data_IF_998653100749
#
_entry.id   IF_998653100749
#
_cell.length_a   1.000
_cell.length_b   1.000
_cell.length_c   1.000
_cell.angle_alpha   90.00
_cell.angle_beta   90.00
_cell.angle_gamma   90.00
#
_symmetry.space_group_name_H-M   'P 1'
#
loop_
_entity.id
_entity.type
_entity.pdbx_description
1 polymer ?
#
# COMPACT_ATOMS: atom_id res chain seq x y z
N UNK A 1 -12.15 -3.23 -24.71
CA UNK A 1 -11.85 -3.42 -23.71
C UNK A 1 -10.39 -3.29 -23.94
N UNK A 2 -9.88 -2.01 -23.85
CA UNK A 2 -8.52 -1.39 -24.91
C UNK A 2 -7.42 -1.91 -23.65
N UNK A 3 -6.48 -1.71 -24.13
CA UNK A 3 -5.30 -1.54 -23.87
C UNK A 3 -4.63 -0.38 -22.68
N UNK A 4 -4.41 -0.62 -21.03
CA UNK A 4 -5.00 -0.22 -19.87
C UNK A 4 -3.94 0.46 -19.65
N UNK A 5 -2.27 0.05 -20.60
CA UNK A 5 -1.07 0.57 -20.31
C UNK A 5 -0.73 1.98 -20.33
N UNK A 6 0.03 2.59 -19.01
CA UNK A 6 0.23 4.11 -18.52
C UNK A 6 1.84 3.99 -18.05
N UNK A 7 2.12 5.35 -17.78
CA UNK A 7 3.44 5.62 -17.20
C UNK A 7 2.91 5.79 -15.53
N UNK A 8 3.92 5.64 -14.57
CA UNK A 8 3.51 5.86 -13.17
C UNK A 8 2.73 7.44 -12.81
N UNK A 9 3.39 8.51 -13.79
CA UNK A 9 3.06 9.56 -13.44
C UNK A 9 1.44 10.02 -14.29
N UNK A 10 1.19 9.51 -15.12
CA UNK A 10 -0.37 9.42 -15.61
C UNK A 10 -1.41 8.39 -15.02
N UNK A 11 -0.71 7.63 -14.56
CA UNK A 11 -2.10 6.83 -13.71
C UNK A 11 -2.13 7.35 -12.29
N UNK A 12 -1.19 8.15 -11.46
CA UNK A 12 -1.15 8.62 -10.36
C UNK A 12 -1.95 10.74 -11.00
N UNK A 13 -1.72 10.82 -11.64
CA UNK A 13 -2.98 12.53 -12.35
C UNK A 13 -4.22 11.95 -12.21
N UNK A 14 -5.02 11.12 -11.81
CA UNK A 14 -5.87 10.26 -11.38
C UNK A 14 -6.45 10.65 -9.30
N UNK A 15 -5.13 11.04 -8.86
CA UNK A 15 -5.39 10.80 -7.67
C UNK A 15 -5.24 12.46 -7.11
N UNK A 16 -6.13 12.68 -6.47
CA UNK A 16 -6.65 14.62 -6.02
C UNK A 16 -6.41 14.49 -4.56
N UNK A 17 -6.10 15.71 -3.81
CA UNK A 17 -6.22 15.56 -2.48
C UNK A 17 -7.54 15.54 -1.54
N UNK A 18 -7.41 14.98 -0.48
CA UNK A 18 -8.71 14.86 -0.06
C UNK A 18 -9.07 13.29 -0.09
N UNK A 19 -8.71 12.36 -1.44
CA UNK A 19 -9.24 11.43 -1.37
C UNK A 19 -8.63 10.50 -0.35
N UNK A 20 -9.75 9.44 0.08
CA UNK A 20 -9.28 7.85 0.23
C UNK A 20 -8.28 7.05 -0.10
N UNK A 21 -7.72 6.94 -0.35
CA UNK A 21 -6.50 5.92 -0.59
C UNK A 21 -6.07 4.49 -0.03
N UNK A 22 -6.56 3.18 -1.10
CA UNK A 22 -6.34 1.95 -0.68
C UNK A 22 -4.71 1.77 -0.59
N UNK A 23 -3.91 1.22 0.27
CA UNK A 23 -2.59 0.83 -0.42
C UNK A 23 -2.07 -0.34 -0.22
N UNK A 24 -2.12 -1.27 -1.21
CA UNK A 24 -1.93 -3.12 -1.17
C UNK A 24 -0.63 -3.13 -0.51
N UNK A 25 -0.23 -4.73 -0.61
CA UNK A 25 0.57 -5.26 0.02
C UNK A 25 0.96 -5.32 1.27
N UNK A 26 1.68 -5.44 1.98
CA UNK A 26 1.57 -6.32 4.02
C UNK A 26 2.41 -5.43 4.67
N UNK A 27 3.00 -4.42 5.34
CA UNK A 27 4.11 -3.89 6.21
C UNK A 27 5.19 -3.61 5.01
N UNK A 28 6.51 -3.92 5.19
CA UNK A 28 7.47 -4.30 3.97
C UNK A 28 7.26 -5.13 3.03
N UNK A 29 6.24 -5.67 2.55
CA UNK A 29 6.13 -6.23 1.49
C UNK A 29 5.26 -6.20 0.79
N UNK A 30 5.54 -6.31 -0.54
CA UNK A 30 4.88 -5.79 -2.19
C UNK A 30 4.02 -4.38 -2.38
N UNK A 31 4.91 -3.71 -1.65
CA UNK A 31 4.21 -2.14 -1.06
C UNK A 31 4.21 -1.59 -2.56
N UNK A 32 3.51 -0.90 -3.32
CA UNK A 32 3.57 -0.46 -4.41
C UNK A 32 4.14 0.87 -4.32
N UNK A 33 6.37 0.51 -4.17
CA UNK A 33 6.75 1.70 -3.66
C UNK A 33 6.88 3.04 -4.90
N UNK A 34 6.45 2.25 -5.79
CA UNK A 34 7.03 3.41 -6.99
C UNK A 34 5.88 4.01 -7.25
N UNK A 35 4.64 3.69 -7.52
CA UNK A 35 3.47 4.64 -7.24
C UNK A 35 3.67 5.56 -5.57
N UNK A 36 3.98 5.52 -4.48
CA UNK A 36 4.14 6.32 -3.43
C UNK A 36 5.24 7.44 -3.99
N UNK A 37 6.49 7.15 -4.56
CA UNK A 37 6.94 8.00 -5.27
C UNK A 37 7.18 8.92 -5.90
N UNK A 38 5.81 8.14 -7.26
CA UNK A 38 5.44 9.09 -7.96
C UNK A 38 4.33 9.73 -7.42
N UNK A 39 3.79 9.70 -6.49
CA UNK A 39 2.71 10.80 -5.40
C UNK A 39 3.25 11.63 -4.66
N UNK A 40 4.23 11.23 -4.19
CA UNK A 40 5.45 12.12 -3.24
C UNK A 40 5.75 13.38 -4.47
N UNK A 41 5.94 13.21 -5.53
CA UNK A 41 6.31 14.30 -6.53
C UNK A 41 5.24 15.24 -6.58
N UNK A 42 4.01 14.74 -6.34
CA UNK A 42 2.94 15.88 -6.76
C UNK A 42 2.62 16.89 -5.68
N UNK A 43 1.74 17.71 -5.75
CA UNK A 43 1.24 18.65 -4.87
C UNK A 43 -0.28 18.05 -4.02
N UNK A 44 -0.39 16.70 -4.03
CA UNK A 44 -1.84 15.88 -3.97
C UNK A 44 -1.12 15.61 -2.32
N UNK A 45 -2.26 16.12 -1.64
CA UNK A 45 -1.78 16.05 0.01
C UNK A 45 -3.81 16.02 0.61
N UNK A 46 -3.84 15.78 2.30
CA UNK A 46 -4.97 15.45 2.96
C UNK A 46 -5.43 14.70 2.67
N UNK A 47 -4.93 13.57 2.40
CA UNK A 47 -5.09 12.21 2.54
C UNK A 47 -5.21 11.23 2.98
N UNK A 48 -6.58 10.27 2.97
CA UNK A 48 -7.05 9.65 3.85
C UNK A 48 -6.66 7.78 3.43
N UNK A 49 -5.64 7.33 4.68
CA UNK A 49 -4.55 6.35 3.75
C UNK A 49 -5.64 5.10 4.63
N UNK A 50 -5.78 3.93 3.88
CA UNK A 50 -6.41 2.63 4.05
C UNK A 50 -5.19 1.84 3.65
N UNK A 51 -4.43 1.17 5.00
CA UNK A 51 -3.11 0.22 4.28
C UNK A 51 -3.11 -0.97 6.02
N UNK A 52 -2.39 -2.04 5.32
CA UNK A 52 -1.32 -2.65 5.92
C UNK A 52 0.13 -2.35 6.24
N UNK A 53 0.17 -1.13 6.77
CA UNK A 53 1.00 -0.16 6.64
C UNK A 53 2.73 -0.55 6.98
N UNK A 54 3.28 0.11 6.08
CA UNK A 54 5.23 0.15 6.54
C UNK A 54 5.60 1.47 5.82
N UNK A 55 6.80 1.36 5.20
CA UNK A 55 7.76 2.62 4.92
C UNK A 55 6.71 2.97 3.46
N UNK A 56 5.61 2.70 2.54
CA UNK A 56 4.30 2.98 2.01
C UNK A 56 4.16 4.58 3.13
N UNK A 57 3.60 4.50 3.97
CA UNK A 57 2.59 4.77 4.61
C UNK A 57 3.81 6.12 5.12
N UNK A 58 4.98 5.90 5.87
CA UNK A 58 6.34 6.67 6.11
C UNK A 58 6.47 7.40 5.46
N UNK A 59 6.44 7.04 4.28
CA UNK A 59 6.78 7.93 3.14
C UNK A 59 6.25 9.36 2.86
N UNK A 60 4.65 9.15 3.52
CA UNK A 60 3.68 9.76 2.85
C UNK A 60 3.76 10.59 4.22
N UNK A 61 3.98 9.95 4.98
CA UNK A 61 3.57 10.69 6.44
C UNK A 61 5.17 11.52 6.18
N UNK A 62 6.47 11.66 5.64
CA UNK A 62 7.36 12.55 5.41
C UNK A 62 7.31 13.37 5.12
N UNK A 63 6.09 13.28 4.10
CA UNK A 63 6.14 14.49 2.79
C UNK A 63 4.57 15.68 3.80
N UNK A 64 4.43 14.81 4.79
CA UNK A 64 2.93 15.97 5.36
C UNK A 64 1.71 15.70 4.56
N UNK A 65 1.56 14.34 3.77
CA UNK A 65 0.44 14.34 2.61
C UNK A 65 -0.99 13.44 3.53
N UNK A 66 -0.30 12.86 4.80
CA UNK A 66 -1.77 12.01 5.20
C UNK A 66 -2.43 13.21 6.26
N UNK A 67 -4.09 13.13 6.09
CA UNK A 67 -4.60 13.60 7.14
C UNK A 67 -5.14 12.31 8.18
N UNK A 68 -5.27 11.47 7.66
CA UNK A 68 -6.26 10.77 8.32
C UNK A 68 -5.71 8.77 7.98
N UNK A 69 -5.60 8.40 8.48
CA UNK A 69 -5.29 6.58 8.21
C UNK A 69 -5.98 5.37 9.01
N UNK A 70 -6.84 4.79 8.55
CA UNK A 70 -6.75 3.10 8.88
C UNK A 70 -6.18 2.21 9.07
N UNK A 71 -5.68 1.58 9.27
CA UNK A 71 -4.75 0.38 9.40
C UNK A 71 -4.74 -0.41 10.87
N UNK A 72 -4.06 -1.90 10.68
CA UNK A 72 -4.06 -2.81 11.23
C UNK A 72 -2.87 -2.84 12.24
N UNK A 73 -1.96 -1.76 11.89
CA UNK A 73 -0.84 -2.36 12.34
C UNK A 73 0.11 -1.44 11.35
N UNK A 74 1.32 -0.81 11.80
CA UNK A 74 2.71 -0.31 11.02
C UNK A 74 4.35 -0.90 11.15
N UNK A 75 4.46 -1.32 10.40
CA UNK A 75 5.67 -2.26 10.62
C UNK A 75 6.82 -2.34 9.24
N UNK A 76 8.19 -2.39 9.38
CA UNK A 76 9.31 -2.61 8.73
C UNK A 76 9.10 -4.39 8.48
N UNK A 77 8.80 -4.94 9.42
CA UNK A 77 8.96 -6.38 9.49
C UNK A 77 10.21 -6.98 9.72
N UNK A 78 11.39 -5.65 9.97
CA UNK A 78 12.93 -5.97 10.04
C UNK A 78 13.25 -4.76 11.19
N UNK A 79 14.41 -5.02 12.06
CA UNK A 79 14.98 -3.73 12.80
C UNK A 79 14.92 -2.22 12.03
N UNK A 80 14.51 -0.93 12.75
CA UNK A 80 14.03 -0.96 13.45
C UNK A 80 12.49 -1.38 13.72
N UNK A 81 11.87 -2.06 13.31
CA UNK A 81 10.72 -2.33 13.13
C UNK A 81 9.51 -1.61 12.88
N UNK A 82 9.90 -0.56 13.78
CA UNK A 82 8.66 1.14 13.96
C UNK A 82 8.81 1.90 12.58
N UNK A 83 8.13 2.29 11.83
CA UNK A 83 8.56 3.17 10.68
C UNK A 83 8.39 4.41 11.16
N UNK A 84 9.79 5.34 11.19
CA UNK A 84 10.35 6.62 12.00
C UNK A 84 9.29 7.71 11.47
N UNK A 85 9.09 8.12 10.34
CA UNK A 85 8.40 8.47 9.91
C UNK A 85 6.91 8.67 10.46
N UNK A 86 6.10 7.61 10.34
CA UNK A 86 4.65 7.47 10.86
C UNK A 86 4.62 7.49 12.41
N UNK A 87 5.65 6.70 12.71
CA UNK A 87 6.16 7.24 14.91
C UNK A 87 5.82 9.02 14.80
N UNK A 88 7.01 9.85 14.35
CA UNK A 88 7.09 11.10 14.31
C UNK A 88 5.47 11.74 14.27
N UNK A 89 4.84 11.02 12.71
CA UNK A 89 3.32 11.77 12.84
C UNK A 89 2.24 11.75 13.56
N UNK A 90 2.43 10.66 14.59
CA UNK A 90 1.57 10.15 15.18
C UNK A 90 1.64 10.68 16.47
N UNK A 91 3.51 11.04 17.01
CA UNK A 91 3.63 12.11 18.32
C UNK A 91 3.63 13.28 18.35
N UNK A 92 3.49 13.30 17.00
CA UNK A 92 3.52 15.14 16.88
C UNK A 92 1.43 15.64 16.99
N UNK A 93 0.77 14.43 16.24
CA UNK A 93 -0.61 14.86 16.46
C UNK A 93 -0.94 15.33 14.94
N UNK A 94 -0.52 15.18 14.18
CA UNK A 94 0.04 15.22 12.65
C UNK A 94 -1.39 14.54 11.76
N UNK A 95 -1.60 13.42 12.13
CA UNK A 95 -2.61 12.39 11.88
C UNK A 95 -3.39 11.99 12.75
N UNK A 96 -4.75 11.97 12.31
CA UNK A 96 -6.22 11.66 13.10
C UNK A 96 -5.99 9.99 12.93
N UNK A 97 -6.50 8.98 13.54
CA UNK A 97 -6.12 7.40 13.54
C UNK A 97 -7.26 6.62 13.57
N UNK A 98 -7.53 5.76 12.90
CA UNK A 98 -8.14 4.65 12.91
C UNK A 98 -7.76 3.52 13.58
N UNK A 99 -7.03 3.31 14.05
CA UNK A 99 -6.17 1.97 14.66
C UNK A 99 -7.47 0.84 14.64
N UNK A 100 -7.69 0.03 14.12
CA UNK A 100 -8.06 -0.81 14.32
C UNK A 100 -7.41 -2.40 14.67
N UNK A 101 -8.07 -3.62 14.81
CA UNK A 101 -8.00 -4.95 14.62
C UNK A 101 -7.36 -4.98 12.68
N UNK A 102 -6.19 -5.67 12.65
CA UNK A 102 -5.97 -6.60 11.34
C UNK A 102 -6.97 -6.90 10.08
N UNK A 103 -7.48 -8.20 11.62
CA UNK A 103 -8.84 -8.73 10.66
C UNK A 103 -10.00 -8.00 10.25
N UNK A 104 -10.63 -6.49 10.95
CA UNK A 104 -11.23 -5.42 10.96
C UNK A 104 -11.11 -4.97 9.50
N UNK A 105 -9.83 -4.53 9.18
CA UNK A 105 -9.55 -3.75 7.77
C UNK A 105 -9.66 -4.84 6.93
N UNK A 106 -9.61 -6.08 7.18
CA UNK A 106 -10.00 -7.39 5.90
C UNK A 106 -11.35 -7.26 5.52
N UNK A 107 -12.57 -7.07 6.71
CA UNK A 107 -13.54 -7.13 7.20
C UNK A 107 -13.86 -5.97 6.28
N UNK A 108 -13.34 -4.64 6.51
CA UNK A 108 -13.82 -3.28 6.02
C UNK A 108 -13.84 -3.43 4.97
N UNK A 109 -12.78 -3.97 3.92
CA UNK A 109 -12.39 -3.98 2.66
C UNK A 109 -13.64 -5.31 1.98
N UNK A 110 -13.87 -6.58 2.78
CA UNK A 110 -15.02 -7.07 2.50
C UNK A 110 -16.00 -6.29 2.06
N UNK A 111 -16.74 -5.51 3.05
CA UNK A 111 -18.10 -4.98 3.61
C UNK A 111 -17.98 -4.43 1.55
N UNK A 112 -16.57 -3.29 1.59
CA UNK A 112 -16.74 -2.48 0.44
C UNK A 112 -17.16 -3.03 -1.19
N UNK A 113 -16.13 -4.19 -1.24
CA UNK A 113 -15.83 -5.14 -2.14
C UNK A 113 -17.17 -5.78 -2.57
N UNK A 114 -18.04 -6.10 -1.58
CA UNK A 114 -19.52 -6.62 -1.82
C UNK A 114 -20.71 -5.50 -1.90
N UNK A 115 -20.52 -4.30 -1.76
CA UNK A 115 -21.43 -3.28 -1.75
C UNK A 115 -21.91 -3.23 -0.30
N UNK A 116 -21.93 -3.78 0.35
CA UNK A 116 -22.44 -4.10 2.11
C UNK A 116 -22.41 -2.85 2.56
N UNK A 117 -22.86 -1.62 3.73
CA UNK A 117 -22.43 -0.86 3.97
C UNK A 117 -21.70 -1.64 5.89
N UNK A 118 -22.07 -2.01 6.04
CA UNK A 118 -20.89 -3.00 6.83
C UNK A 118 -20.95 -4.70 6.56
N UNK A 119 -19.80 -5.60 7.78
CA UNK A 119 -19.75 -6.64 8.45
C UNK A 119 -19.62 -7.14 9.67
N UNK A 120 -20.39 -7.94 10.16
CA UNK A 120 -20.32 -8.02 11.67
C UNK A 120 -18.54 -8.67 12.09
N UNK A 121 -18.20 -8.29 12.77
CA UNK A 121 -16.83 -8.99 13.29
C UNK A 121 -16.93 -8.90 14.67
N UNK A 122 -16.05 -9.97 15.42
CA UNK A 122 -16.21 -10.02 17.21
C UNK A 122 -14.97 -8.87 17.34
N UNK A 123 -13.80 -8.97 16.51
CA UNK A 123 -12.49 -8.77 16.73
C UNK A 123 -12.99 -6.91 16.95
N UNK A 124 -12.21 -6.29 18.15
CA UNK A 124 -12.23 -4.79 18.09
C UNK A 124 -13.27 -4.64 19.89
N UNK A 125 -14.55 -5.87 19.80
CA UNK A 125 -14.83 -5.44 21.13
C UNK A 125 -13.78 -5.98 22.46
N UNK A 126 -14.16 -5.14 23.10
CA UNK A 126 -13.26 -5.13 24.86
C UNK A 126 -11.57 -4.48 24.41
N UNK A 127 -11.34 -4.03 23.80
CA UNK A 127 -10.06 -3.58 23.33
C UNK A 127 -10.39 -1.70 22.95
N UNK A 128 -9.44 -0.75 23.22
CA UNK A 128 -9.76 0.11 22.83
C UNK A 128 -9.94 0.98 20.85
N UNK A 129 -9.59 0.20 20.06
CA UNK A 129 -10.49 -0.33 19.01
C UNK A 129 -11.53 0.79 18.89
N UNK A 130 -12.13 0.74 19.75
CA UNK A 130 -13.29 2.16 19.91
C UNK A 130 -13.05 3.10 20.30
N UNK A 131 -11.99 3.70 21.46
CA UNK A 131 -12.04 4.48 21.17
C UNK A 131 -11.26 5.41 20.24
N UNK A 132 -10.45 5.00 19.23
CA UNK A 132 -9.99 4.97 18.18
C UNK A 132 -10.59 5.49 17.34
N UNK A 133 -11.80 5.26 17.21
CA UNK A 133 -12.87 5.56 15.88
C UNK A 133 -14.23 6.46 16.80
N UNK A 134 -14.70 6.41 17.96
CA UNK A 134 -15.26 7.05 18.21
C UNK A 134 -17.24 6.50 18.17
N UNK A 135 -17.41 7.48 17.52
CA UNK A 135 -18.77 7.31 17.17
C UNK A 135 -19.02 6.77 15.92
N UNK A 136 -17.98 6.84 15.08
CA UNK A 136 -18.10 6.23 13.33
C UNK A 136 -17.63 4.96 13.95
N UNK A 137 -17.32 3.74 14.70
CA UNK A 137 -17.55 2.55 14.96
C UNK A 137 -18.57 2.37 16.04
N UNK A 138 -19.43 1.52 15.22
CA UNK A 138 -20.79 1.27 15.70
C UNK A 138 -20.81 -0.37 16.07
N UNK A 139 -21.97 -0.81 17.16
CA UNK A 139 -22.38 -2.49 17.09
C UNK A 139 -23.58 -2.95 16.86
N UNK A 140 -23.64 -4.13 16.14
CA UNK A 140 -25.23 -4.64 15.45
C UNK A 140 -25.11 -5.81 16.58
N UNK A 141 -26.77 -5.54 16.36
CA UNK A 141 -27.50 -7.14 17.26
C UNK A 141 -27.79 -8.29 16.60
N UNK A 142 -27.44 -9.56 16.58
CA UNK A 142 -27.88 -10.78 16.01
C UNK A 142 -29.59 -10.52 16.06
N UNK A 143 -30.64 -10.82 14.78
CA UNK A 143 -31.54 -11.26 14.83
C UNK A 143 -32.14 -12.66 15.34
N UNK A 144 -31.01 -13.33 15.31
CA UNK A 144 -31.12 -14.87 15.85
C UNK A 144 -30.73 -15.09 17.02
N UNK A 145 -30.11 -14.32 17.75
CA UNK A 145 -29.47 -14.58 19.56
C UNK A 145 -29.45 -13.50 19.87
N UNK A 146 -28.31 -13.86 21.23
CA UNK A 146 -28.03 -12.62 21.86
C UNK A 146 -26.57 -11.47 22.02
N UNK A 147 -26.14 -12.37 20.72
CA UNK A 147 -24.75 -11.68 20.16
C UNK A 147 -24.32 -10.48 19.67
N UNK A 148 -24.56 -9.95 20.47
CA UNK A 148 -24.06 -7.92 19.80
C UNK A 148 -22.33 -8.39 19.44
N UNK A 149 -21.73 -7.78 17.97
CA UNK A 149 -20.84 -7.70 17.44
C UNK A 149 -20.38 -6.40 16.97
N UNK A 150 -19.30 -5.81 16.63
CA UNK A 150 -18.73 -4.71 16.13
C UNK A 150 -19.65 -4.08 14.36
N UNK A 151 -20.49 -3.54 13.99
CA UNK A 151 -20.60 -3.44 12.62
C UNK A 151 -19.53 -2.97 12.12
N UNK A 152 -18.51 -3.79 11.49
CA UNK A 152 -16.95 -2.80 10.94
C UNK A 152 -17.50 -2.56 9.37
N UNK A 153 -17.63 -1.04 9.63
CA UNK A 153 -17.95 -0.29 7.75
C UNK A 153 -17.04 -0.63 6.65
N UNK A 154 -17.59 -0.88 5.83
CA UNK A 154 -17.64 -0.27 4.49
C UNK A 154 -16.29 0.66 4.69
N UNK A 155 -14.77 0.00 4.30
CA UNK A 155 -13.53 0.95 3.55
C UNK A 155 -13.76 0.83 2.11
N UNK A 156 -15.18 1.85 2.01
CA UNK A 156 -14.98 2.58 0.30
C UNK A 156 -13.35 3.51 0.42
N UNK A 157 -12.89 2.89 -1.30
CA UNK A 157 -12.32 3.80 -1.64
C UNK A 157 -11.89 4.27 -2.83
N UNK A 158 -11.61 5.62 -2.52
CA UNK A 158 -11.68 6.58 -4.31
C UNK A 158 -10.60 6.44 -4.96
N UNK A 159 -9.09 5.54 -4.93
CA UNK A 159 -8.09 4.90 -5.74
C UNK A 159 -7.25 3.67 -4.84
N UNK A 160 -7.29 2.73 -5.24
CA UNK A 160 -6.47 1.90 -5.16
C UNK A 160 -5.09 1.62 -5.35
N UNK A 161 -3.80 1.41 -5.01
CA UNK A 161 -2.57 1.40 -5.28
C UNK A 161 -2.24 -0.10 -5.00
N UNK A 162 -1.76 -0.50 -6.29
CA UNK A 162 -1.28 -2.49 -6.26
C UNK A 162 0.25 -2.62 -6.87
N UNK A 163 0.86 -3.23 -6.22
CA UNK A 163 1.80 -4.04 -6.88
C UNK A 163 1.80 -5.17 -7.28
N UNK A 164 2.13 -6.35 -8.74
CA UNK A 164 2.32 -7.71 -8.72
C UNK A 164 3.23 -8.07 -9.69
N UNK A 165 3.46 -9.11 -9.66
CA UNK A 165 4.78 -9.61 -9.85
C UNK A 165 4.31 -9.59 -11.80
N UNK A 166 3.53 -10.05 -11.91
CA UNK A 166 3.18 -10.51 -13.46
C UNK A 166 1.60 -9.80 -13.82
N UNK A 167 1.83 -9.31 -14.93
CA UNK A 167 0.49 -8.37 -15.70
C UNK A 167 0.30 -8.89 -17.04
N UNK A 168 -0.55 -8.67 -17.54
CA UNK A 168 -1.38 -8.19 -18.52
C UNK A 168 -1.58 -6.65 -19.25
N UNK A 169 -1.95 -6.27 -20.58
CA UNK A 169 -1.93 -4.57 -21.02
C UNK A 169 -3.62 -4.47 -20.75
N UNK A 170 -4.38 -6.04 -20.03
CA UNK A 170 -5.69 -5.76 -20.36
C UNK A 170 -5.78 -5.92 -18.79
N UNK A 171 -4.85 -5.91 -17.78
CA UNK A 171 -5.58 -5.69 -16.15
C UNK A 171 -5.88 -6.95 -15.80
N UNK A 172 -5.64 -8.23 -16.38
CA UNK A 172 -4.96 -9.50 -15.56
C UNK A 172 -4.00 -9.69 -14.79
N UNK A 173 -3.86 -9.97 -13.81
CA UNK A 173 -2.50 -10.08 -13.11
C UNK A 173 -2.38 -11.15 -11.82
N UNK A 174 -0.89 -11.81 -11.78
CA UNK A 174 -1.07 -12.85 -11.04
C UNK A 174 0.34 -12.05 -9.79
N UNK A 175 0.27 -13.06 -8.77
CA UNK A 175 1.40 -12.76 -7.85
C UNK A 175 2.42 -14.17 -7.84
N UNK A 176 3.29 -14.11 -8.01
CA UNK A 176 4.35 -15.53 -7.82
C UNK A 176 4.63 -16.19 -6.55
N UNK A 177 4.46 -15.13 -5.45
CA UNK A 177 5.42 -15.52 -4.06
C UNK A 177 4.05 -16.43 -3.54
N UNK A 178 4.61 -16.34 -1.79
CA UNK A 178 3.66 -17.46 -1.30
C UNK A 178 2.33 -17.06 -0.61
N UNK A 179 2.08 -15.80 -0.85
CA UNK A 179 1.04 -14.93 -0.38
C UNK A 179 0.18 -13.69 -1.36
N UNK A 180 -1.00 -14.05 -1.95
CA UNK A 180 -1.79 -12.33 -2.21
C UNK A 180 -1.47 -11.57 -1.79
N UNK A 181 -1.79 -11.52 0.27
CA UNK A 181 -2.28 -10.55 0.59
C UNK A 181 -4.19 -10.23 0.26
N UNK A 182 -4.29 -8.84 0.18
CA UNK A 182 -5.08 -8.38 -0.08
C UNK A 182 -5.94 -7.12 -0.91
N UNK A 183 -4.57 -7.47 -1.78
CA UNK A 183 -4.70 -6.40 -2.77
C UNK A 183 -5.88 -6.24 -4.03
N UNK A 184 -6.31 -8.22 -4.01
CA UNK A 184 -7.89 -7.52 -4.54
C UNK A 184 -8.71 -7.54 -4.05
N UNK A 185 -8.66 -7.36 -2.53
CA UNK A 185 -9.88 -6.70 -1.69
C UNK A 185 -9.38 -5.05 -2.01
N UNK A 186 -8.22 -4.42 -2.05
CA UNK A 186 -8.40 -3.52 -1.81
C UNK A 186 -8.83 -2.66 -3.80
N UNK A 187 -8.61 -3.38 -4.12
CA UNK A 187 -8.81 -2.97 -6.14
C UNK A 187 -10.06 -3.01 -6.15
N UNK A 188 -11.06 -4.01 -5.69
CA UNK A 188 -12.45 -4.27 -5.65
C UNK A 188 -13.13 -3.21 -4.58
N UNK A 189 -12.67 -2.42 -3.90
CA UNK A 189 -12.70 -1.72 -2.70
C UNK A 189 -13.00 -0.48 -3.37
N UNK A 190 -12.31 -0.25 -4.77
CA UNK A 190 -11.64 0.94 -4.95
C UNK A 190 -12.80 1.26 -6.25
N UNK A 191 -12.84 2.91 -6.78
CA UNK A 191 -13.62 3.52 -7.49
C UNK A 191 -12.48 3.43 -8.59
N UNK A 192 -11.29 3.90 -8.34
CA UNK A 192 -9.60 3.97 -9.66
C UNK A 192 -8.76 2.67 -9.33
N UNK A 193 -8.47 1.89 -9.85
CA UNK A 193 -7.63 0.90 -9.86
C UNK A 193 -6.23 0.82 -10.57
N UNK A 194 -5.08 1.10 -9.89
CA UNK A 194 -4.08 1.43 -10.38
C UNK A 194 -3.12 0.10 -10.25
N UNK A 195 -2.85 -0.30 -11.03
CA UNK A 195 -1.97 -1.64 -10.69
C UNK A 195 -0.35 -1.53 -11.64
N UNK A 196 0.29 -1.96 -10.99
CA UNK A 196 1.80 -1.72 -11.05
C UNK A 196 2.38 -3.16 -11.29
N UNK A 197 3.04 -3.36 -12.00
CA UNK A 197 3.66 -4.77 -11.78
C UNK A 197 4.87 -5.19 -12.19
N UNK A 198 6.11 -5.83 -12.58
CA UNK A 198 7.09 -5.66 -12.36
C UNK A 198 7.51 -6.27 -14.18
N UNK A 199 6.43 -6.67 -14.95
CA UNK A 199 6.64 -7.20 -16.48
C UNK A 199 4.97 -7.13 -16.73
N UNK A 200 5.33 -7.05 -17.80
CA UNK A 200 3.97 -6.66 -18.68
C UNK A 200 3.95 -7.93 -19.88
N UNK A 201 3.02 -8.94 -19.76
CA UNK A 201 3.73 -10.24 -20.62
C UNK A 201 2.18 -9.86 -21.07
N UNK A 202 1.51 -10.96 -22.50
CA UNK A 202 0.57 -11.12 -23.34
C UNK A 202 -0.05 -12.26 -22.30
N UNK A 203 -1.47 -12.27 -22.25
CA UNK A 203 -2.16 -12.98 -21.80
C UNK A 203 -1.91 -14.58 -21.98
N UNK A 204 -1.54 -14.83 -23.18
CA UNK A 204 -1.29 -15.90 -23.02
C UNK A 204 -0.50 -16.57 -22.51
N UNK A 205 1.28 -15.97 -22.22
CA UNK A 205 1.97 -15.55 -21.17
C UNK A 205 2.04 -16.09 -20.42
N UNK A 206 0.66 -14.70 -19.45
CA UNK A 206 0.55 -14.85 -18.35
C UNK A 206 0.36 -15.84 -17.46
N UNK A 207 -1.26 -16.69 -18.03
CA UNK A 207 -2.18 -17.52 -17.97
C UNK A 207 -1.15 -19.18 -17.74
N UNK A 208 0.23 -19.06 -18.53
CA UNK A 208 1.00 -20.34 -18.60
C UNK A 208 1.72 -20.35 -17.85
N UNK A 209 1.98 -19.17 -17.25
CA UNK A 209 3.31 -19.05 -16.34
C UNK A 209 3.21 -18.62 -15.06
N UNK A 210 1.58 -19.19 -14.31
CA UNK A 210 1.26 -18.68 -13.07
C UNK A 210 -0.36 -20.04 -12.92
N UNK A 211 -0.11 -20.94 -11.76
CA UNK A 211 -1.61 -21.68 -11.70
C UNK A 211 -2.83 -20.50 -11.71
N UNK A 212 -3.89 -21.47 -12.12
CA UNK A 212 -4.81 -20.32 -12.23
C UNK A 212 -5.34 -19.71 -10.66
N UNK A 213 -4.77 -20.10 -9.57
CA UNK A 213 -5.44 -19.68 -8.15
C UNK A 213 -4.88 -18.33 -7.97
N UNK A 214 -3.44 -18.32 -8.98
CA UNK A 214 -2.81 -16.95 -8.96
C UNK A 214 -3.16 -16.03 -9.36
N UNK A 215 -4.19 -16.07 -10.19
CA UNK A 215 -4.54 -15.00 -11.39
C UNK A 215 -5.71 -14.52 -10.34
N UNK A 216 -5.17 -13.82 -9.22
CA UNK A 216 -6.41 -13.22 -8.66
C UNK A 216 -6.93 -12.14 -8.71
N UNK A 217 -6.05 -11.41 -9.88
CA UNK A 217 -6.74 -9.71 -10.72
C UNK A 217 -6.73 -10.60 -11.92
N UNK A 218 -8.53 -9.61 -12.33
CA UNK A 218 -9.28 -10.08 -13.67
C UNK A 218 -9.08 -8.29 -14.28
N UNK A 219 -9.54 -8.57 -15.54
CA UNK A 219 -9.99 -6.93 -16.10
C UNK A 219 -10.69 -5.88 -15.72
N UNK A 220 -11.97 -6.84 -14.69
CA UNK A 220 -12.71 -5.73 -14.20
C UNK A 220 -11.90 -4.70 -13.21
N UNK A 221 -11.29 -5.27 -12.13
CA UNK A 221 -10.93 -5.21 -11.11
C UNK A 221 -9.46 -3.61 -11.26
N UNK A 222 -9.05 -3.62 -12.71
CA UNK A 222 -7.90 -3.18 -12.87
C UNK A 222 -8.26 -1.53 -13.94
N UNK A 223 -8.00 -0.34 -14.08
CA UNK A 223 -8.11 0.65 -14.78
C UNK A 223 -6.64 0.76 -15.42
N UNK A 224 -6.03 1.58 -14.72
CA UNK A 224 -4.43 1.54 -15.60
C UNK A 224 -3.74 0.32 -15.13
N UNK A 225 -2.54 -0.13 -15.49
CA UNK A 225 -1.14 -0.75 -15.91
C UNK A 225 -0.02 -0.41 -15.98
N UNK A 226 0.92 -0.41 -15.21
CA UNK A 226 2.58 0.41 -15.45
C UNK A 226 3.13 -0.99 -15.05
N UNK A 227 4.17 -0.92 -16.05
CA UNK A 227 5.00 -1.79 -15.95
C UNK A 227 5.99 -0.94 -15.24
N UNK A 228 6.29 -1.26 -14.09
CA UNK A 228 7.32 -1.25 -12.99
C UNK A 228 8.54 -2.00 -12.37
N UNK A 229 9.68 -2.25 -13.21
CA UNK A 229 10.43 -3.53 -12.84
C UNK A 229 11.08 -2.63 -11.12
N UNK A 230 11.70 -3.82 -11.09
CA UNK A 230 11.77 -3.46 -9.32
C UNK A 230 10.68 -2.36 -8.76
N UNK A 231 9.59 -2.01 -8.40
CA UNK A 231 8.77 -1.18 -8.79
C UNK A 231 8.23 -1.01 -7.03
N UNK A 232 8.35 -2.62 -6.21
CA UNK A 232 8.44 -2.75 -5.14
C UNK A 232 9.23 -2.19 -4.03
N UNK A 233 10.44 -1.82 -4.32
CA UNK A 233 11.78 -1.53 -3.72
C UNK A 233 11.44 -0.71 -2.78
N UNK A 234 11.91 -0.47 -1.73
CA UNK A 234 12.91 -1.28 -0.80
C UNK A 234 12.18 -2.38 -0.26
N UNK A 235 10.74 -2.94 -0.20
CA UNK A 235 10.14 -4.13 0.10
C UNK A 235 10.05 -5.09 -0.83
N UNK A 236 9.74 -6.32 0.15
CA UNK A 236 10.18 -7.59 -0.58
C UNK A 236 9.04 -7.68 -2.01
N UNK A 237 9.71 -8.40 -2.99
CA UNK A 237 8.52 -9.20 -4.02
C UNK A 237 8.57 -10.19 -4.29
N UNK A 238 8.93 -11.26 -3.78
CA UNK A 238 9.04 -12.51 -3.74
C UNK A 238 8.72 -13.42 -4.63
N UNK A 239 9.03 -14.48 -5.60
CA UNK A 239 9.99 -15.00 -5.32
C UNK A 239 11.17 -13.91 -6.76
N UNK A 240 10.60 -12.98 -6.92
CA UNK A 240 11.49 -11.82 -7.73
C UNK A 240 12.77 -11.37 -6.93
N UNK A 241 12.87 -10.30 -5.94
CA UNK A 241 13.80 -10.27 -5.20
C UNK A 241 13.33 -10.31 -4.02
N UNK A 242 13.93 -10.24 -3.22
CA UNK A 242 14.06 -10.17 -1.18
C UNK A 242 13.83 -8.85 -1.11
N UNK A 243 13.59 -8.24 0.05
CA UNK A 243 13.94 -6.77 0.88
C UNK A 243 15.11 -6.53 0.62
N UNK A 244 15.17 -4.95 0.36
CA UNK A 244 16.74 -4.61 0.69
C UNK A 244 16.64 -3.92 1.83
N UNK A 245 17.17 -5.00 2.75
CA UNK A 245 17.79 -4.83 4.61
C UNK A 245 18.55 -3.43 4.53
N UNK A 246 19.44 -3.25 3.84
CA UNK A 246 20.49 -2.38 4.07
C UNK A 246 20.01 -0.76 3.07
N UNK A 247 18.70 -0.98 2.71
CA UNK A 247 18.73 0.19 2.16
C UNK A 247 17.23 0.66 3.30
N UNK A 248 16.44 -0.30 3.09
CA UNK A 248 15.67 0.38 4.36
C UNK A 248 16.21 0.63 6.05
N UNK A 249 17.44 -0.02 6.31
CA UNK A 249 18.22 0.61 7.33
C UNK A 249 18.36 1.96 6.51
N UNK A 250 18.77 2.56 5.62
CA UNK A 250 19.70 3.60 5.43
C UNK A 250 18.05 4.94 5.41
N UNK A 251 17.09 4.19 5.11
CA UNK A 251 15.61 5.03 4.92
C UNK A 251 15.55 5.85 6.09
N UNK A 252 15.46 4.10 7.67
CA UNK A 252 14.99 4.61 8.68
C UNK A 252 16.04 5.36 8.97
N UNK A 253 17.35 5.09 9.19
CA UNK A 253 18.23 6.08 9.86
C UNK A 253 18.57 7.62 8.82
N UNK A 254 18.29 7.75 7.86
CA UNK A 254 17.98 9.02 7.28
C UNK A 254 16.34 9.58 7.92
N UNK A 255 15.66 9.24 8.84
CA UNK A 255 14.80 10.02 9.57
C UNK A 255 15.05 10.56 10.32
N UNK A 256 16.18 10.71 11.17
CA UNK A 256 17.22 10.56 12.59
C UNK A 256 17.59 12.31 12.67
N UNK A 257 17.42 12.77 11.48
CA UNK A 257 17.69 14.83 11.55
C UNK A 257 17.09 15.11 10.22
N UNK A 258 17.33 16.16 10.25
CA UNK A 258 16.44 17.12 8.95
C UNK A 258 17.79 17.35 7.92
N UNK A 259 18.83 17.32 8.39
CA UNK A 259 19.80 17.30 7.40
C UNK A 259 20.06 15.94 6.85
N UNK A 260 20.14 14.75 7.51
CA UNK A 260 20.09 13.34 6.87
C UNK A 260 18.86 13.08 6.06
N UNK A 261 17.94 13.86 6.24
CA UNK A 261 16.54 13.68 5.67
C UNK A 261 16.58 14.22 4.09
N UNK A 262 17.04 15.59 3.96
CA UNK A 262 17.06 16.63 3.37
C UNK A 262 18.18 15.99 2.18
N UNK A 263 19.18 15.23 2.55
CA UNK A 263 19.80 14.48 1.98
C UNK A 263 19.25 12.93 0.74
N UNK A 264 18.66 12.40 2.40
CA UNK A 264 17.67 11.06 1.46
C UNK A 264 16.75 11.56 0.34
N UNK A 265 16.07 12.82 0.82
CA UNK A 265 15.05 13.47 -0.35
C UNK A 265 15.87 13.83 -1.25
N UNK A 266 16.72 14.42 -1.44
CA UNK A 266 17.38 15.26 -3.03
C UNK A 266 18.25 14.04 -3.46
N UNK A 267 18.60 12.77 -2.78
CA UNK A 267 19.13 11.50 -3.33
C UNK A 267 18.13 10.93 -4.24
N UNK A 268 17.30 10.54 -3.45
CA UNK A 268 16.22 9.32 -4.08
C UNK A 268 14.84 9.84 -4.19
N UNK A 269 14.25 10.97 -3.76
CA UNK A 269 12.95 11.38 -3.90
C UNK A 269 13.25 12.44 -4.77
N UNK A 270 13.99 13.54 -5.44
CA UNK A 270 13.49 14.31 -6.42
C UNK A 270 13.61 14.40 -7.56
N UNK A 271 13.55 12.95 -8.45
CA UNK A 271 14.00 12.60 -9.58
C UNK A 271 12.64 12.02 -10.23
N UNK A 272 13.30 11.22 -11.22
CA UNK A 272 12.22 10.45 -11.80
C UNK A 272 12.02 9.12 -11.56
N UNK A 273 11.43 7.79 -11.63
CA UNK A 273 12.07 6.31 -10.56
C UNK A 273 12.86 6.07 -11.73
N UNK A 274 13.55 6.46 -12.72
CA UNK A 274 14.40 5.73 -12.95
C UNK A 274 16.14 6.80 -12.20
N UNK A 275 15.68 7.63 -12.19
CA UNK A 275 16.81 8.27 -11.10
C UNK A 275 16.68 7.49 -10.01
N UNK A 276 15.95 7.73 -8.97
CA UNK A 276 15.61 6.67 -7.63
C UNK A 276 15.96 5.14 -8.26
N UNK A 277 15.76 4.29 -9.11
CA UNK A 277 16.58 2.98 -9.40
C UNK A 277 18.01 3.39 -9.18
N UNK A 278 18.09 4.39 -10.28
CA UNK A 278 19.83 4.47 -10.36
C UNK A 278 20.92 4.89 -9.31
N UNK A 279 20.43 5.76 -8.53
CA UNK A 279 20.60 5.90 -6.74
C UNK A 279 20.56 4.93 -6.33
N UNK A 280 19.76 4.17 -6.02
CA UNK A 280 19.92 2.84 -5.26
C UNK A 280 20.48 1.92 -5.89
N UNK A 281 21.39 1.49 -6.97
CA UNK A 281 22.31 0.80 -7.69
C UNK A 281 23.46 1.33 -7.18
N UNK A 282 24.04 2.61 -7.29
CA UNK A 282 24.71 3.29 -7.20
C UNK A 282 24.93 2.84 -5.84
N UNK A 283 23.80 3.23 -4.56
CA UNK A 283 24.61 3.14 -3.22
C UNK A 283 24.48 1.48 -2.72
N UNK A 284 24.21 0.49 -3.76
CA UNK A 284 24.03 -1.54 -3.13
C UNK A 284 25.89 -1.26 -3.78
N UNK A 285 26.14 -0.92 -5.11
CA UNK A 285 27.74 -1.01 -5.64
C UNK A 285 28.70 -0.52 -4.35
N UNK A 286 28.30 1.08 -3.77
CA UNK A 286 29.54 2.01 -3.20
C UNK A 286 29.52 1.19 -1.91
N UNK A 287 28.43 0.42 -1.00
CA UNK A 287 28.26 -0.40 -0.01
C UNK A 287 29.24 -1.99 0.37
N UNK A 288 29.38 -2.20 -1.76
CA UNK A 288 30.12 -3.50 -1.72
C UNK A 288 31.61 -3.38 -2.12
N UNK A 289 31.89 -2.01 -2.86
CA UNK A 289 33.14 -1.48 -2.50
C UNK A 289 34.26 -1.11 -1.62
N UNK A 290 33.19 -0.91 -0.65
CA UNK A 290 33.80 -0.78 0.57
C UNK A 290 33.92 -1.99 1.46
N UNK A 291 33.62 -2.85 1.45
CA UNK A 291 34.12 -4.26 1.64
C UNK A 291 35.42 -4.59 0.97
#
# INVERSE_FOLDING_TARGET
>A
MGDKRTTLDEAIASVESGMTIGIGGWGSRRKPMAFIRALLRTDVTDLTVVTYGGPDLGLLCSAGKVKRVYYGFVSLDSPPFYDPWFAKARTSGSIESREMDEGMLRCGLQAAAQRLPFLPIRAGLGSDVRAFWGDELKTVRSPYGDEELIAMPALNLDVALVHMNLGDQRGNAAYTGIDPYFDDLFLMSAEKRLLSVEKVVSTEELVKSVPPQALLINRMMVDTVVEAPNGAHFTTAEPDYRRDEKFQRHYAEAAGSDETWAEFVTTYLSGSEADYQAAVRKFKNDLEASK
#
